data_IF_362566975879
#
_entry.id   IF_362566975879
#
_cell.length_a   1.000
_cell.length_b   1.000
_cell.length_c   1.000
_cell.angle_alpha   90.00
_cell.angle_beta   90.00
_cell.angle_gamma   90.00
#
_symmetry.space_group_name_H-M   'P 1'
#
loop_
_entity.id
_entity.type
_entity.pdbx_description
1 polymer ?
#
# COMPACT_ATOMS: atom_id res chain seq x y z
N UNK A 1 8.50 7.30 3.77
CA UNK A 1 8.60 7.20 4.99
C UNK A 1 7.26 7.58 5.76
N UNK A 2 6.90 7.02 6.76
CA UNK A 2 5.71 7.30 7.70
C UNK A 2 6.92 6.96 9.26
N UNK A 3 6.57 7.99 10.11
CA UNK A 3 7.00 7.87 11.56
C UNK A 3 6.62 6.45 12.34
N UNK A 4 5.30 6.80 12.62
CA UNK A 4 4.32 5.63 12.85
C UNK A 4 3.06 4.66 11.90
N UNK A 5 3.18 3.70 12.00
CA UNK A 5 1.79 2.72 11.83
C UNK A 5 1.09 2.32 12.58
N UNK A 6 -0.13 2.43 12.76
CA UNK A 6 -1.17 1.71 13.75
C UNK A 6 -2.45 1.13 13.22
N UNK A 7 -3.43 0.36 13.80
CA UNK A 7 -4.52 0.45 13.77
C UNK A 7 -5.59 0.83 14.43
N UNK A 8 -6.76 1.33 14.68
CA UNK A 8 -7.32 2.61 15.13
C UNK A 8 -8.99 2.10 14.73
N UNK A 9 -9.72 1.51 15.28
CA UNK A 9 -10.90 1.02 15.29
C UNK A 9 -10.74 0.28 13.72
N UNK A 10 -11.76 0.97 12.77
CA UNK A 10 -11.55 0.11 11.42
C UNK A 10 -10.30 0.85 10.32
N UNK A 11 -9.66 1.50 10.87
CA UNK A 11 -9.13 2.49 10.06
C UNK A 11 -7.37 1.97 10.25
N UNK A 12 -6.56 1.94 8.92
CA UNK A 12 -5.02 1.62 9.37
C UNK A 12 -5.06 3.07 9.33
N UNK A 13 -4.09 3.71 9.86
CA UNK A 13 -3.05 4.63 10.12
C UNK A 13 -1.96 5.05 9.73
N UNK A 14 -1.93 5.90 8.77
CA UNK A 14 -0.26 6.02 8.32
C UNK A 14 0.25 7.65 8.44
N UNK A 15 1.48 8.00 9.73
CA UNK A 15 1.32 9.06 10.51
C UNK A 15 3.25 9.71 9.77
N UNK A 16 3.18 10.68 9.40
CA UNK A 16 4.38 11.58 9.04
C UNK A 16 4.12 12.85 10.22
N UNK A 17 5.49 13.49 10.35
CA UNK A 17 5.66 14.46 10.59
C UNK A 17 4.42 15.56 10.72
N UNK A 18 3.96 16.04 9.45
CA UNK A 18 2.84 16.51 9.01
C UNK A 18 1.75 16.26 9.14
N UNK A 19 1.22 14.93 8.80
CA UNK A 19 -0.14 14.75 8.59
C UNK A 19 -0.26 13.12 8.88
N UNK A 20 -1.63 13.00 9.51
CA UNK A 20 -1.83 11.59 8.98
C UNK A 20 -2.97 10.76 8.03
N UNK A 21 -3.07 9.92 7.48
CA UNK A 21 -3.59 9.07 6.54
C UNK A 21 -4.45 7.92 7.14
N UNK A 22 -5.52 8.51 6.82
CA UNK A 22 -6.34 7.22 7.29
C UNK A 22 -7.02 6.19 6.21
N UNK A 23 -6.73 5.01 6.19
CA UNK A 23 -7.69 4.07 5.62
C UNK A 23 -8.18 3.54 6.03
N UNK A 24 -9.56 2.87 5.52
CA UNK A 24 -10.84 2.49 6.02
C UNK A 24 -9.97 0.91 5.67
N UNK A 25 -9.92 -0.10 6.35
CA UNK A 25 -9.53 -1.48 6.24
C UNK A 25 -10.86 -1.90 4.88
N UNK A 26 -11.92 -1.58 4.98
CA UNK A 26 -13.31 -2.19 4.15
C UNK A 26 -12.89 -1.32 2.91
N UNK A 27 -12.22 -0.24 2.35
CA UNK A 27 -12.11 0.53 1.44
C UNK A 27 -10.52 -0.29 0.26
N UNK A 28 -10.25 -0.81 1.15
CA UNK A 28 -9.17 -1.52 0.87
C UNK A 28 -9.57 -2.74 -0.14
N UNK A 29 -9.67 -2.55 -1.91
CA UNK A 29 -9.59 -3.27 -2.89
C UNK A 29 -8.78 -4.36 -3.35
N UNK A 30 -7.43 -3.55 -3.32
CA UNK A 30 -6.49 -3.93 -3.98
C UNK A 30 -4.67 -3.85 -3.01
N UNK A 31 -3.96 -4.53 -3.51
CA UNK A 31 -2.85 -4.70 -2.43
C UNK A 31 -1.78 -5.68 -2.76
N UNK A 32 -0.80 -5.01 -3.45
CA UNK A 32 0.01 -5.33 -4.79
C UNK A 32 1.47 -4.84 -3.65
N UNK A 33 2.33 -5.77 -3.75
CA UNK A 33 4.21 -5.64 -3.35
C UNK A 33 5.07 -6.06 -3.99
N UNK A 34 5.77 -5.55 -4.06
CA UNK A 34 7.05 -5.77 -5.53
C UNK A 34 8.28 -5.49 -3.90
N UNK A 35 9.41 -6.26 -4.21
CA UNK A 35 10.86 -5.88 -4.04
C UNK A 35 11.66 -5.91 -4.79
N UNK A 36 12.92 -4.65 -4.38
CA UNK A 36 13.60 -4.46 -5.08
C UNK A 36 14.90 -4.59 -4.39
N UNK A 37 15.73 -5.19 -5.44
CA UNK A 37 17.12 -6.06 -5.30
C UNK A 37 18.20 -4.79 -6.23
N UNK A 38 19.11 -4.56 -5.66
CA UNK A 38 19.88 -4.97 -3.91
C UNK A 38 19.44 -4.57 -2.83
N UNK A 39 18.93 -3.11 -2.78
CA UNK A 39 18.48 -2.28 -1.91
C UNK A 39 17.46 -3.09 -1.21
N UNK A 40 17.24 -3.47 0.18
CA UNK A 40 15.89 -4.49 1.16
C UNK A 40 15.23 -3.38 0.96
N UNK A 41 13.95 -3.16 -0.14
CA UNK A 41 13.07 -1.84 -0.37
C UNK A 41 12.18 -2.48 -0.96
N UNK A 42 10.83 -2.38 -0.53
CA UNK A 42 9.77 -3.00 -1.05
C UNK A 42 8.81 -2.08 -1.41
N UNK A 43 8.22 -1.98 -2.76
CA UNK A 43 6.93 -1.10 -3.34
C UNK A 43 6.04 -2.05 -2.71
N UNK A 44 5.25 -1.04 -1.88
CA UNK A 44 3.66 -1.39 -1.86
C UNK A 44 2.40 -0.33 -2.70
N UNK A 45 1.64 -0.94 -3.39
CA UNK A 45 0.81 -0.55 -4.13
C UNK A 45 -0.92 -0.88 -3.43
N UNK A 46 -1.19 0.03 -2.79
CA UNK A 46 -2.29 0.16 -2.50
C UNK A 46 -3.66 0.49 -3.28
N UNK A 47 -4.31 0.12 -3.21
CA UNK A 47 -5.76 0.83 -4.18
C UNK A 47 -7.33 0.81 -3.15
N UNK A 48 -8.07 2.09 -3.61
CA UNK A 48 -8.89 1.83 -2.15
C UNK A 48 -10.44 2.30 -3.50
N UNK A 49 -11.42 2.16 -2.77
CA UNK A 49 -12.90 2.37 -3.00
C UNK A 49 -13.40 3.30 -2.50
N UNK A 50 -12.73 3.63 -1.18
CA UNK A 50 -13.35 5.53 -0.84
C UNK A 50 -11.87 5.59 -0.58
N UNK A 51 -12.07 7.13 -0.98
CA UNK A 51 -10.47 8.14 -0.85
C UNK A 51 -9.63 7.96 0.68
N UNK A 52 -8.44 8.21 0.55
CA UNK A 52 -7.45 8.28 1.84
C UNK A 52 -7.94 9.87 2.20
N UNK A 53 -8.41 9.39 3.92
CA UNK A 53 -8.77 10.60 4.56
C UNK A 53 -7.21 11.34 5.20
N UNK A 54 -7.04 12.42 4.76
CA UNK A 54 -5.81 13.04 4.88
C UNK A 54 -6.09 13.88 6.56
N UNK A 55 -5.87 14.05 7.67
CA UNK A 55 -5.71 14.95 8.29
C UNK A 55 -4.48 15.58 8.70
N UNK A 56 -4.72 17.14 9.12
CA UNK A 56 -3.48 18.08 9.65
C UNK A 56 -3.04 17.63 10.76
N UNK A 57 -1.80 17.95 11.30
CA UNK A 57 -1.04 17.98 12.36
C UNK A 57 -1.54 19.13 12.75
N UNK A 58 -0.74 19.69 13.79
CA UNK A 58 -0.89 21.16 14.31
C UNK A 58 0.02 22.02 13.99
N UNK A 59 -0.27 23.11 13.21
CA UNK A 59 1.16 23.93 12.32
C UNK A 59 0.82 24.60 10.97
N UNK A 60 0.78 25.79 10.73
CA UNK A 60 0.70 26.48 9.35
C UNK A 60 1.18 25.85 8.43
N UNK A 61 2.53 25.32 8.35
CA UNK A 61 2.99 24.67 7.48
C UNK A 61 2.97 23.26 6.70
N UNK A 62 1.68 22.92 8.34
CA UNK A 62 1.22 21.52 7.69
C UNK A 62 0.17 21.57 6.74
N UNK A 63 -1.09 22.36 7.40
CA UNK A 63 -1.98 23.09 6.29
C UNK A 63 -1.42 22.86 4.68
N UNK A 64 -0.60 23.87 4.54
CA UNK A 64 -0.06 24.10 2.75
C UNK A 64 0.28 22.54 2.55
N UNK A 65 1.29 21.87 3.10
CA UNK A 65 1.67 20.55 3.10
C UNK A 65 0.35 19.57 2.66
N UNK A 66 -0.95 19.34 3.79
CA UNK A 66 -1.78 18.73 3.21
C UNK A 66 -2.51 19.01 2.00
N UNK A 67 -2.97 20.37 1.86
CA UNK A 67 -3.72 21.22 0.65
C UNK A 67 -2.72 20.26 -0.61
N UNK A 68 -1.28 20.58 -0.59
CA UNK A 68 -0.70 20.32 -1.96
C UNK A 68 -0.87 18.83 -2.14
N UNK A 69 -0.79 18.06 -1.10
CA UNK A 69 -1.15 16.54 -1.16
C UNK A 69 -2.48 15.93 -1.50
N UNK A 70 -3.38 16.75 -1.10
CA UNK A 70 -4.50 16.41 -1.58
C UNK A 70 -5.14 16.66 -3.21
N UNK A 71 -4.34 18.07 -3.45
CA UNK A 71 -4.55 18.34 -4.83
C UNK A 71 -3.53 17.61 -5.92
N UNK A 72 -2.42 16.89 -5.55
CA UNK A 72 -1.81 16.20 -6.22
C UNK A 72 -1.33 14.81 -6.41
N UNK A 73 -2.11 14.26 -4.88
CA UNK A 73 -2.24 12.62 -5.64
C UNK A 73 -3.72 12.13 -5.63
N UNK A 74 -3.31 10.90 -5.94
CA UNK A 74 -4.35 10.48 -6.65
C UNK A 74 -4.89 9.80 -4.86
N UNK A 75 -6.18 10.06 -4.54
CA UNK A 75 -6.80 9.97 -3.31
C UNK A 75 -7.54 8.49 -3.17
N UNK A 76 -7.25 7.58 -4.08
CA UNK A 76 -8.04 6.11 -4.19
C UNK A 76 -6.29 5.35 -4.56
N UNK A 77 -5.36 5.44 -4.17
CA UNK A 77 -4.08 4.66 -4.29
C UNK A 77 -3.08 5.02 -2.93
N UNK A 78 -2.08 3.87 -2.76
CA UNK A 78 -1.23 4.74 -2.44
C UNK A 78 0.37 3.77 -3.02
N UNK A 79 0.73 4.51 -3.48
CA UNK A 79 2.27 4.10 -4.04
C UNK A 79 3.55 4.53 -3.19
N UNK A 80 3.59 3.55 -2.65
CA UNK A 80 5.50 4.11 -1.44
C UNK A 80 6.35 3.08 -1.61
N UNK A 81 7.35 3.21 -1.37
CA UNK A 81 8.72 2.23 -1.09
C UNK A 81 8.95 2.34 0.33
N UNK A 82 9.19 0.90 0.67
CA UNK A 82 9.71 1.16 2.51
C UNK A 82 10.72 0.36 2.24
N UNK A 83 11.86 0.51 3.91
CA UNK A 83 12.61 -0.88 3.86
C UNK A 83 11.94 -1.54 5.30
N UNK A 84 12.87 -2.58 5.31
CA UNK A 84 12.61 -4.10 5.50
C UNK A 84 11.71 -3.34 7.05
N UNK A 85 12.93 -2.35 7.86
CA UNK A 85 11.79 -2.22 9.29
C UNK A 85 10.61 -1.24 9.35
N UNK A 86 10.35 -0.68 7.79
CA UNK A 86 9.18 -0.02 8.23
C UNK A 86 8.01 -1.14 7.63
N UNK A 87 8.32 -1.47 6.51
CA UNK A 87 7.12 -2.70 6.00
C UNK A 87 6.92 -3.97 6.88
N UNK A 88 7.42 -4.13 7.65
CA UNK A 88 7.10 -5.23 8.21
C UNK A 88 6.11 -5.42 9.40
N UNK A 89 5.80 -4.02 10.32
CA UNK A 89 5.26 -3.87 11.29
C UNK A 89 3.76 -2.97 10.27
N UNK A 90 3.96 -2.85 9.38
CA UNK A 90 3.09 -2.03 8.25
C UNK A 90 2.04 -3.56 7.60
N UNK A 91 2.56 -4.40 7.41
CA UNK A 91 2.11 -5.99 6.76
C UNK A 91 1.41 -6.42 8.17
N UNK A 92 1.99 -6.38 9.49
CA UNK A 92 1.56 -7.18 10.05
C UNK A 92 0.14 -6.39 10.94
N UNK A 93 -0.02 -4.89 10.07
CA UNK A 93 -1.16 -4.25 10.67
C UNK A 93 -2.15 -4.53 9.83
N UNK A 94 -1.89 -4.59 8.33
CA UNK A 94 -2.71 -4.84 7.42
C UNK A 94 -3.36 -6.34 7.60
N UNK A 95 -2.60 -7.61 7.47
CA UNK A 95 -3.16 -8.79 7.84
C UNK A 95 -4.47 -9.26 9.25
N UNK A 96 -3.64 -8.03 10.37
CA UNK A 96 -4.74 -7.44 11.76
C UNK A 96 -6.29 -7.23 10.62
N UNK A 97 -5.74 -6.41 10.39
CA UNK A 97 -7.26 -5.45 10.03
C UNK A 97 -8.04 -6.24 8.61
N UNK A 98 -7.19 -6.87 7.92
CA UNK A 98 -7.65 -7.98 6.66
C UNK A 98 -7.34 -9.15 6.57
N UNK A 99 -7.89 -10.22 7.09
CA UNK A 99 -7.35 -11.43 8.03
C UNK A 99 -7.40 -12.32 6.61
N UNK A 100 -7.36 -12.22 5.50
CA UNK A 100 -7.58 -12.88 4.27
C UNK A 100 -6.38 -12.61 3.15
N UNK A 101 -5.66 -10.96 3.85
CA UNK A 101 -5.08 -10.75 2.93
C UNK A 101 -3.13 -12.14 3.69
N UNK A 102 -2.68 -12.59 2.15
CA UNK A 102 -1.25 -13.45 2.31
C UNK A 102 -0.57 -13.20 3.28
N UNK A 103 -0.28 -13.66 4.13
CA UNK A 103 0.87 -13.18 5.32
C UNK A 103 2.01 -13.64 4.16
N UNK A 104 3.20 -12.64 3.76
CA UNK A 104 4.29 -12.33 3.37
C UNK A 104 5.74 -12.91 4.15
N UNK A 105 6.66 -13.59 3.47
CA UNK A 105 7.68 -13.94 4.18
C UNK A 105 8.84 -12.86 3.43
N UNK A 106 9.18 -11.04 3.95
CA UNK A 106 10.09 -10.61 3.46
C UNK A 106 11.83 -11.39 2.78
N UNK A 107 11.95 -12.38 3.60
CA UNK A 107 13.34 -13.04 3.19
C UNK A 107 13.53 -13.60 2.38
N UNK A 108 12.03 -14.27 1.60
CA UNK A 108 12.15 -14.72 0.12
C UNK A 108 11.75 -14.29 -1.06
N UNK A 109 11.72 -12.71 -0.45
CA UNK A 109 11.19 -11.84 -1.70
C UNK A 109 11.83 -11.65 -3.12
N UNK A 110 12.45 -11.79 -3.11
CA UNK A 110 14.01 -12.39 -4.01
C UNK A 110 13.48 -13.65 -5.03
N UNK A 111 12.51 -14.33 -4.37
CA UNK A 111 11.99 -15.79 -5.10
C UNK A 111 10.55 -15.12 -5.14
N UNK A 112 10.22 -14.68 -5.24
CA UNK A 112 8.25 -13.99 -5.37
C UNK A 112 8.45 -13.76 -6.79
N UNK A 113 7.43 -14.38 -7.01
CA UNK A 113 6.99 -14.42 -8.64
C UNK A 113 5.63 -14.49 -8.47
N UNK A 114 4.45 -13.83 -9.24
CA UNK A 114 3.07 -14.39 -9.59
C UNK A 114 3.46 -14.59 -10.82
N UNK A 115 3.00 -15.86 -11.00
CA UNK A 115 1.82 -16.13 -12.68
C UNK A 115 0.36 -16.18 -12.63
N UNK A 116 0.43 -15.13 -13.98
CA UNK A 116 -1.08 -14.85 -14.39
C UNK A 116 -1.23 -15.99 -15.53
N UNK A 117 -0.65 -16.78 -15.54
CA UNK A 117 -0.66 -17.73 -17.24
C UNK A 117 0.12 -17.24 -18.37
N UNK A 118 -0.29 -16.11 -18.59
CA UNK A 118 0.34 -15.41 -19.93
C UNK A 118 1.28 -14.21 -19.37
N UNK A 119 1.67 -14.18 -18.22
CA UNK A 119 2.66 -13.24 -17.30
C UNK A 119 3.11 -13.94 -16.58
N UNK A 120 4.21 -12.97 -16.38
CA UNK A 120 4.82 -13.51 -14.96
C UNK A 120 5.94 -12.58 -14.08
N UNK A 121 5.24 -12.29 -13.39
CA UNK A 121 6.00 -10.98 -12.48
C UNK A 121 7.24 -11.07 -11.97
N UNK A 122 8.39 -10.81 -11.80
CA UNK A 122 9.51 -11.38 -10.65
C UNK A 122 9.37 -10.29 -9.40
N UNK A 123 9.59 -11.06 -8.63
CA UNK A 123 9.66 -10.20 -7.68
C UNK A 123 8.68 -9.24 -6.57
N UNK A 124 7.52 -10.05 -7.86
CA UNK A 124 6.02 -9.32 -7.18
C UNK A 124 4.98 -10.18 -6.53
N UNK A 125 4.19 -9.89 -5.62
CA UNK A 125 2.71 -10.24 -5.12
C UNK A 125 1.60 -9.68 -4.99
N UNK A 126 0.73 -10.22 -5.10
CA UNK A 126 -1.04 -9.95 -4.75
C UNK A 126 -0.68 -10.09 -3.47
N UNK A 127 -0.75 -9.45 -2.65
CA UNK A 127 -1.23 -9.24 -0.90
C UNK A 127 -2.90 -9.94 -0.22
N UNK A 128 -3.79 -9.13 -1.66
CA UNK A 128 -4.89 -8.66 -1.33
C UNK A 128 -5.47 -8.07 -2.60
N UNK A 129 -6.65 -9.23 -3.20
CA UNK A 129 -7.61 -8.70 -4.14
C UNK A 129 -9.19 -8.68 -3.73
N UNK A 130 -10.03 -8.03 -3.36
CA UNK A 130 -11.36 -8.14 -2.76
C UNK A 130 -12.14 -9.04 -3.88
N UNK A 131 -11.96 -8.66 -5.50
CA UNK A 131 -12.38 -9.63 -6.49
C UNK A 131 -11.75 -10.53 -6.76
N UNK A 132 -10.61 -11.05 -6.17
CA UNK A 132 -10.11 -12.19 -5.94
C UNK A 132 -9.15 -12.11 -7.46
N UNK A 133 -8.33 -10.70 -8.33
CA UNK A 133 -8.34 -10.67 -9.28
C UNK A 133 -7.01 -11.08 -9.81
N UNK A 134 -6.33 -11.43 -10.73
CA UNK A 134 -4.45 -11.71 -11.02
C UNK A 134 -3.81 -10.45 -11.08
N UNK A 135 -2.41 -10.86 -11.17
CA UNK A 135 -1.91 -9.25 -10.90
C UNK A 135 -2.09 -8.58 -12.05
N UNK A 136 -1.91 -9.08 -13.39
CA UNK A 136 -2.08 -8.08 -14.55
C UNK A 136 -3.22 -7.61 -14.58
N UNK A 137 -4.72 -8.20 -14.04
CA UNK A 137 -5.97 -7.81 -14.08
C UNK A 137 -6.29 -6.55 -13.43
N UNK A 138 -5.30 -6.86 -11.89
CA UNK A 138 -5.33 -5.78 -11.29
C UNK A 138 -4.27 -4.32 -11.27
N UNK A 139 -3.48 -4.46 -12.41
CA UNK A 139 -2.54 -3.89 -13.03
C UNK A 139 -3.52 -3.01 -14.08
N UNK A 140 -4.30 -3.46 -14.92
CA UNK A 140 -5.06 -3.18 -16.03
C UNK A 140 -6.25 -2.10 -15.09
N UNK A 141 -6.99 -2.76 -14.33
CA UNK A 141 -8.35 -1.64 -13.94
C UNK A 141 -7.43 -0.83 -12.80
N UNK A 142 -6.46 -0.56 -12.54
CA UNK A 142 -5.82 0.43 -12.11
C UNK A 142 -4.43 1.72 -13.18
N UNK A 143 -4.75 1.14 -14.20
CA UNK A 143 -3.89 1.72 -15.67
C UNK A 143 -2.52 2.05 -15.20
N UNK A 144 -2.05 0.66 -14.59
CA UNK A 144 -0.81 0.62 -14.40
C UNK A 144 0.17 -0.25 -15.75
N UNK A 145 -1.12 -1.05 -16.44
CA UNK A 145 -0.36 -1.70 -18.23
C UNK A 145 -1.59 -1.33 -18.91
N UNK A 146 -1.20 -1.41 -19.89
CA UNK A 146 -2.19 -1.50 -21.15
C UNK A 146 -2.75 -2.51 -21.66
N UNK A 147 -3.81 -2.46 -21.58
CA UNK A 147 -5.23 -3.90 -22.02
C UNK A 147 -4.42 -3.97 -23.78
#
# INVERSE_FOLDING_TARGET
MFDKCYAEDHFLILENPFLKEKIAFNSIDDIVISSQFPSRKYSLYMFFSQPVQYEEKKGWWNKIICAVINNNNNPYQIKRSYYDNEIEPLLALIIKGLPEAEPLNLKDSLFWRTDDGSNVFSKMKVMYSREKLLLADIFRKHGLMRG
#
